data_IF_999790053974
#
_entry.id   IF_999790053974
#
_cell.length_a   1.000
_cell.length_b   1.000
_cell.length_c   1.000
_cell.angle_alpha   90.00
_cell.angle_beta   90.00
_cell.angle_gamma   90.00
#
_symmetry.space_group_name_H-M   'P 1'
#
loop_
_entity.id
_entity.type
_entity.pdbx_description
1 polymer ?
#
# COMPACT_ATOMS: atom_id res chain seq x y z
N UNK A 1 1.92 -56.65 -37.31
CA UNK A 1 2.71 -56.23 -36.20
C UNK A 1 2.63 -54.66 -36.35
N UNK A 2 2.28 -53.70 -35.88
CA UNK A 2 2.31 -52.64 -35.73
C UNK A 2 2.23 -52.01 -34.56
N UNK A 3 3.25 -51.49 -33.75
CA UNK A 3 3.78 -50.65 -32.92
C UNK A 3 3.62 -49.41 -33.09
N UNK A 4 2.88 -48.59 -32.61
CA UNK A 4 2.30 -47.00 -32.67
C UNK A 4 3.31 -46.42 -31.66
N UNK A 5 4.15 -46.19 -31.73
CA UNK A 5 5.14 -44.95 -30.52
C UNK A 5 4.26 -43.91 -30.04
N UNK A 6 3.75 -43.72 -28.83
CA UNK A 6 3.35 -42.76 -28.27
C UNK A 6 4.27 -41.70 -27.80
N UNK A 7 4.70 -40.67 -29.01
CA UNK A 7 5.42 -39.79 -28.53
C UNK A 7 4.52 -38.55 -27.04
N UNK A 8 5.50 -39.03 -25.91
CA UNK A 8 5.10 -38.07 -24.46
C UNK A 8 5.79 -36.96 -25.09
N UNK A 9 5.27 -35.84 -25.10
CA UNK A 9 5.54 -34.43 -25.27
C UNK A 9 5.35 -33.89 -23.87
N UNK A 10 6.63 -34.23 -22.91
CA UNK A 10 6.42 -33.53 -21.70
C UNK A 10 6.43 -31.73 -22.36
N UNK A 11 5.82 -31.29 -21.93
CA UNK A 11 5.47 -29.90 -21.44
C UNK A 11 6.63 -29.49 -20.76
N UNK A 12 7.90 -29.22 -20.72
CA UNK A 12 8.80 -28.35 -20.13
C UNK A 12 7.84 -26.93 -19.62
N UNK A 13 6.71 -26.99 -18.22
CA UNK A 13 6.07 -26.16 -17.51
C UNK A 13 7.69 -25.04 -16.75
N UNK A 14 8.01 -24.05 -17.26
CA UNK A 14 8.98 -23.34 -17.17
C UNK A 14 7.77 -22.84 -15.40
N UNK A 15 8.57 -23.52 -14.32
CA UNK A 15 8.17 -23.05 -13.10
C UNK A 15 8.82 -21.52 -12.95
N UNK A 16 8.26 -20.66 -12.42
CA UNK A 16 8.89 -19.57 -12.01
C UNK A 16 9.78 -19.98 -10.96
N UNK A 17 11.05 -19.72 -11.05
CA UNK A 17 12.08 -19.63 -9.87
C UNK A 17 11.44 -19.06 -8.67
N UNK A 18 10.34 -19.63 -8.21
CA UNK A 18 9.92 -19.06 -6.46
C UNK A 18 11.51 -18.99 -5.73
N UNK A 19 11.62 -17.46 -5.46
CA UNK A 19 12.92 -17.81 -4.00
C UNK A 19 12.38 -18.37 -3.02
N UNK A 20 11.11 -18.14 -2.23
CA UNK A 20 10.61 -19.15 -1.22
C UNK A 20 10.87 -20.17 -1.49
N UNK A 21 11.62 -20.76 -0.09
CA UNK A 21 12.22 -21.84 0.33
C UNK A 21 10.93 -22.89 0.25
N UNK A 22 11.09 -24.06 0.46
CA UNK A 22 9.57 -25.22 0.29
C UNK A 22 8.68 -24.77 2.15
N UNK A 23 9.77 -24.92 3.14
CA UNK A 23 9.17 -24.71 4.13
C UNK A 23 8.20 -22.92 4.33
N UNK A 24 8.75 -21.99 3.63
CA UNK A 24 8.15 -20.86 3.31
C UNK A 24 6.83 -20.90 2.87
N UNK A 25 6.52 -22.00 1.50
CA UNK A 25 5.46 -21.51 0.63
C UNK A 25 4.85 -22.48 1.45
N UNK A 26 4.84 -23.74 2.14
CA UNK A 26 3.97 -24.70 2.93
C UNK A 26 3.09 -23.54 4.06
N UNK A 27 4.19 -22.42 4.72
CA UNK A 27 3.84 -21.87 5.51
C UNK A 27 2.93 -20.42 4.95
N UNK A 28 3.15 -20.43 3.87
CA UNK A 28 2.38 -19.10 3.00
C UNK A 28 1.17 -20.09 2.82
N UNK A 29 0.79 -21.11 2.24
CA UNK A 29 0.07 -21.98 2.27
C UNK A 29 -1.09 -22.10 3.21
N UNK A 30 -0.94 -22.12 4.49
CA UNK A 30 -1.24 -22.71 5.70
C UNK A 30 -1.81 -21.25 6.27
N UNK A 31 -1.28 -20.15 5.82
CA UNK A 31 -1.75 -18.42 6.50
C UNK A 31 -2.66 -18.35 5.67
N UNK A 32 -2.92 -18.63 4.39
CA UNK A 32 -4.42 -18.20 3.31
C UNK A 32 -5.65 -18.84 4.16
N UNK A 33 -5.25 -19.95 4.90
CA UNK A 33 -6.86 -20.31 5.45
C UNK A 33 -7.09 -20.03 6.63
N UNK A 34 -5.93 -19.05 7.27
CA UNK A 34 -6.46 -17.76 8.71
C UNK A 34 -7.37 -17.15 8.55
N UNK A 35 -8.52 -16.97 9.37
CA UNK A 35 -9.12 -15.99 9.27
C UNK A 35 -9.01 -14.27 9.37
N UNK A 36 -9.20 -13.21 8.60
CA UNK A 36 -8.95 -12.33 8.27
C UNK A 36 -7.73 -12.18 7.66
N UNK A 37 -6.94 -13.34 6.94
CA UNK A 37 -6.08 -12.73 5.87
C UNK A 37 -6.15 -12.72 4.47
N UNK A 38 -6.09 -11.74 3.85
CA UNK A 38 -5.61 -10.88 2.58
C UNK A 38 -4.78 -11.24 1.92
N UNK A 39 -4.84 -12.18 1.13
CA UNK A 39 -3.85 -11.73 -0.12
C UNK A 39 -3.79 -10.98 -1.16
N UNK A 40 -2.99 -10.38 -1.79
CA UNK A 40 -2.31 -9.60 -2.59
C UNK A 40 -2.20 -10.35 -3.83
N UNK A 41 -2.27 -9.58 -4.78
CA UNK A 41 -2.00 -10.07 -6.21
C UNK A 41 -0.49 -10.49 -6.23
N UNK A 42 0.20 -9.43 -5.36
CA UNK A 42 1.98 -9.29 -5.74
C UNK A 42 1.99 -11.15 -4.74
N UNK A 43 1.18 -11.57 -4.03
CA UNK A 43 1.44 -12.89 -2.73
C UNK A 43 1.62 -12.00 -1.57
N UNK A 44 2.49 -11.08 -1.74
CA UNK A 44 1.87 -10.12 -0.11
C UNK A 44 0.42 -10.86 0.77
N UNK A 45 0.71 -11.68 1.82
CA UNK A 45 -0.54 -11.71 2.71
C UNK A 45 -0.61 -10.78 4.17
N UNK A 46 -1.66 -10.16 4.29
CA UNK A 46 -1.54 -9.96 5.87
C UNK A 46 -3.26 -9.67 6.16
N UNK A 47 -3.07 -9.35 7.70
CA UNK A 47 -4.22 -9.83 8.25
C UNK A 47 -4.19 -8.34 8.93
N UNK A 48 -5.28 -7.59 9.60
CA UNK A 48 -5.01 -6.31 10.17
C UNK A 48 -5.76 -6.77 11.47
N UNK A 49 -4.55 -6.57 12.42
CA UNK A 49 -4.44 -6.44 14.03
C UNK A 49 -5.44 -5.36 14.73
N UNK A 50 -5.16 -4.42 14.08
CA UNK A 50 -5.87 -3.07 14.43
C UNK A 50 -6.11 -2.26 13.41
N UNK A 51 -7.68 -1.76 13.18
CA UNK A 51 -7.65 -0.35 11.73
C UNK A 51 -7.56 0.79 13.01
N UNK A 52 -6.62 1.52 12.01
CA UNK A 52 -6.48 3.31 12.44
C UNK A 52 -7.83 3.81 12.30
N UNK A 53 -7.48 5.19 12.50
CA UNK A 53 -8.83 6.02 12.39
C UNK A 53 -8.14 7.15 11.11
N UNK A 54 -6.87 6.74 10.73
CA UNK A 54 -6.32 7.88 9.84
C UNK A 54 -6.86 8.08 8.03
N UNK A 55 -6.82 8.77 8.20
CA UNK A 55 -7.77 9.40 6.83
C UNK A 55 -6.70 9.24 5.52
N UNK A 56 -5.22 9.08 5.58
CA UNK A 56 -4.17 8.86 4.51
C UNK A 56 -3.67 7.82 4.60
N UNK A 57 -2.93 7.50 3.25
CA UNK A 57 -2.18 6.47 3.24
C UNK A 57 -0.60 7.38 3.02
N UNK A 58 0.57 7.14 3.28
CA UNK A 58 2.03 7.93 2.80
C UNK A 58 2.20 8.19 1.55
N UNK A 59 2.42 8.74 0.76
CA UNK A 59 3.16 8.66 -0.53
C UNK A 59 4.80 8.13 -0.35
N UNK A 60 5.22 7.36 -1.55
CA UNK A 60 6.40 6.45 -1.85
C UNK A 60 7.46 7.11 -0.99
N UNK A 61 7.80 8.56 -1.03
CA UNK A 61 8.77 9.42 -0.12
C UNK A 61 8.58 9.73 1.19
N UNK A 62 6.93 9.47 1.71
CA UNK A 62 6.76 9.88 2.83
C UNK A 62 7.63 9.52 3.82
N UNK A 63 8.06 9.98 4.83
CA UNK A 63 9.07 9.79 6.03
C UNK A 63 7.60 8.53 6.92
N UNK A 64 7.64 7.80 7.79
CA UNK A 64 6.31 7.39 8.41
C UNK A 64 7.50 6.43 9.92
N UNK A 65 6.69 7.53 10.97
CA UNK A 65 7.00 6.79 12.06
C UNK A 65 6.35 5.40 12.60
N UNK A 66 7.14 4.27 12.59
CA UNK A 66 6.61 2.79 12.65
C UNK A 66 7.17 2.23 14.11
N UNK A 67 6.18 1.37 14.38
CA UNK A 67 6.53 0.18 15.79
C UNK A 67 6.36 -0.79 14.75
N UNK A 68 7.38 -2.09 14.91
CA UNK A 68 7.56 -3.22 14.61
C UNK A 68 8.29 -3.98 14.77
N UNK A 69 8.70 -5.58 14.89
CA UNK A 69 9.01 -6.66 15.13
C UNK A 69 8.87 -8.01 14.12
N UNK A 70 10.17 -8.48 13.41
CA UNK A 70 10.54 -9.33 12.70
C UNK A 70 10.82 -10.81 12.89
N UNK A 71 10.15 -11.55 12.04
CA UNK A 71 10.44 -13.42 12.37
C UNK A 71 10.40 -14.33 11.64
N UNK A 72 10.91 -15.55 11.28
CA UNK A 72 10.59 -15.91 10.34
C UNK A 72 10.47 -17.20 10.65
N UNK A 73 9.55 -18.36 9.85
CA UNK A 73 8.98 -19.49 10.36
C UNK A 73 9.93 -20.38 10.81
N UNK A 74 11.35 -20.43 10.38
CA UNK A 74 12.85 -21.32 11.41
C UNK A 74 12.80 -20.45 12.41
N UNK A 75 12.56 -18.78 13.06
CA UNK A 75 12.72 -18.87 14.09
C UNK A 75 11.50 -19.03 15.23
N UNK A 76 10.27 -18.95 14.38
CA UNK A 76 9.38 -18.71 15.63
C UNK A 76 8.46 -19.88 14.40
N UNK A 77 8.29 -20.88 14.66
CA UNK A 77 7.54 -22.09 13.95
C UNK A 77 5.71 -21.34 13.89
N UNK A 78 5.23 -20.98 15.43
CA UNK A 78 4.33 -21.06 15.74
C UNK A 78 3.89 -19.53 15.98
N UNK A 79 4.38 -18.53 14.93
CA UNK A 79 4.28 -17.22 15.23
C UNK A 79 3.25 -16.80 14.76
N UNK A 80 2.17 -17.15 14.10
CA UNK A 80 0.97 -16.95 13.87
C UNK A 80 -0.31 -16.95 15.45
N UNK A 81 0.38 -17.61 15.98
CA UNK A 81 -0.69 -18.16 17.08
C UNK A 81 0.16 -17.33 18.65
N UNK A 82 1.31 -16.55 18.17
CA UNK A 82 1.65 -15.81 19.55
C UNK A 82 1.84 -14.48 19.46
N UNK A 83 1.52 -13.98 20.44
CA UNK A 83 1.82 -12.30 20.50
C UNK A 83 3.31 -12.06 19.83
N UNK A 84 3.91 -10.61 19.36
CA UNK A 84 5.64 -10.35 19.04
C UNK A 84 6.35 -10.58 20.04
N UNK A 85 5.60 -10.18 21.24
CA UNK A 85 6.71 -10.14 22.57
C UNK A 85 7.31 -11.82 22.95
N UNK A 86 6.42 -12.40 22.25
CA UNK A 86 7.31 -14.40 21.98
C UNK A 86 7.91 -14.61 21.33
N UNK A 87 7.94 -13.56 20.26
CA UNK A 87 8.73 -13.73 18.80
C UNK A 87 10.07 -13.79 19.49
N UNK A 88 11.03 -15.15 18.80
CA UNK A 88 12.56 -15.19 18.31
C UNK A 88 12.56 -13.74 17.11
N UNK A 89 13.09 -13.09 17.68
CA UNK A 89 12.81 -12.01 16.34
C UNK A 89 14.23 -11.56 15.58
N UNK A 90 14.58 -11.51 14.31
CA UNK A 90 15.46 -11.39 14.13
C UNK A 90 15.96 -9.15 14.27
N UNK A 91 14.46 -8.64 13.89
CA UNK A 91 14.48 -7.27 14.50
C UNK A 91 13.35 -6.64 15.36
N UNK A 92 13.71 -5.42 16.32
CA UNK A 92 12.17 -5.06 16.40
C UNK A 92 12.57 -4.05 17.26
N UNK A 93 11.58 -3.09 16.85
CA UNK A 93 11.70 -1.42 17.55
C UNK A 93 11.06 -1.51 18.89
N UNK A 94 10.42 -2.36 19.23
CA UNK A 94 9.90 -2.72 20.79
C UNK A 94 10.84 -2.52 21.61
N UNK A 95 11.70 -3.82 20.87
CA UNK A 95 13.01 -4.63 21.88
C UNK A 95 13.94 -3.24 22.47
N UNK A 96 14.23 -1.87 21.05
CA UNK A 96 14.65 -1.12 21.42
C UNK A 96 13.87 -0.15 22.24
N UNK A 97 12.45 0.24 22.56
CA UNK A 97 12.07 0.67 23.29
C UNK A 97 11.71 2.01 22.41
N UNK A 98 12.48 2.06 21.26
CA UNK A 98 11.64 3.68 20.43
C UNK A 98 11.35 2.92 18.76
N UNK A 99 10.47 3.75 18.73
CA UNK A 99 9.94 3.59 16.90
C UNK A 99 11.00 3.83 16.01
N UNK A 100 10.93 4.05 14.44
CA UNK A 100 11.92 3.88 13.78
C UNK A 100 11.10 4.52 12.53
N UNK A 101 12.09 5.61 12.37
CA UNK A 101 11.29 6.13 10.47
C UNK A 101 12.08 5.38 9.24
N UNK A 102 10.74 5.35 8.50
CA UNK A 102 11.19 5.02 6.99
C UNK A 102 9.79 5.31 6.38
N UNK A 103 10.67 5.49 5.26
CA UNK A 103 10.08 6.01 3.96
C UNK A 103 9.50 4.66 2.94
N UNK A 104 8.33 4.26 1.98
CA UNK A 104 7.92 3.30 1.72
C UNK A 104 8.86 2.89 0.53
N UNK A 105 9.64 3.53 -0.15
CA UNK A 105 10.84 3.94 -1.23
C UNK A 105 12.38 3.62 -0.80
N UNK A 106 12.12 3.12 0.65
CA UNK A 106 13.97 2.86 1.19
C UNK A 106 13.84 1.41 1.88
N UNK A 107 12.70 0.92 1.82
CA UNK A 107 12.27 -0.35 2.70
C UNK A 107 12.03 -1.79 1.69
N UNK A 108 11.78 -2.76 2.02
CA UNK A 108 11.54 -3.92 1.36
C UNK A 108 10.22 -4.07 0.08
N UNK A 109 10.30 -4.68 -1.05
CA UNK A 109 8.69 -4.42 -1.97
C UNK A 109 7.75 -4.50 -1.08
N UNK A 110 7.51 -5.54 -0.07
CA UNK A 110 6.41 -5.73 0.54
C UNK A 110 5.90 -5.10 1.68
N UNK A 111 7.16 -4.50 2.67
CA UNK A 111 6.61 -3.08 3.35
C UNK A 111 6.20 -1.61 2.15
N UNK A 112 7.09 -1.42 1.53
CA UNK A 112 6.12 -0.62 0.44
C UNK A 112 5.20 -0.42 0.06
N UNK A 113 4.60 -1.59 -0.23
CA UNK A 113 3.07 -2.10 -0.53
C UNK A 113 2.28 -1.82 0.46
N UNK A 114 2.36 -1.95 1.81
CA UNK A 114 1.77 -2.16 2.57
C UNK A 114 1.74 -1.16 3.35
N UNK A 115 2.79 -0.12 3.72
CA UNK A 115 3.07 1.41 3.69
C UNK A 115 1.93 2.31 3.25
N UNK A 116 1.59 2.14 1.77
CA UNK A 116 0.95 2.82 0.64
C UNK A 116 -0.86 2.49 0.88
N UNK A 117 -1.21 1.11 1.62
CA UNK A 117 -2.34 0.72 2.00
C UNK A 117 -3.01 0.93 4.01
N UNK A 118 -1.86 1.04 4.31
CA UNK A 118 -1.86 1.22 5.94
C UNK A 118 -2.45 2.92 5.94
N UNK A 119 -3.36 3.27 7.06
CA UNK A 119 -3.35 4.88 7.59
C UNK A 119 -2.85 4.63 9.49
N UNK A 120 -2.40 5.80 9.52
CA UNK A 120 -2.37 6.37 10.99
C UNK A 120 -2.85 5.41 12.12
N UNK A 121 -2.76 4.69 12.59
CA UNK A 121 -3.24 3.69 14.19
C UNK A 121 -3.49 2.58 13.28
N UNK A 122 -3.12 2.37 12.19
CA UNK A 122 -3.37 0.97 11.59
C UNK A 122 -2.11 -0.24 12.37
N UNK A 123 -2.72 -1.31 12.90
CA UNK A 123 -1.49 -2.52 13.40
C UNK A 123 -1.54 -3.76 11.99
N UNK A 124 -0.76 -3.81 11.67
CA UNK A 124 -0.83 -5.37 10.53
C UNK A 124 0.30 -6.38 10.57
N UNK A 125 -0.19 -7.79 10.39
CA UNK A 125 0.62 -8.57 10.55
C UNK A 125 0.80 -9.24 8.87
N UNK A 126 1.77 -9.25 8.30
CA UNK A 126 2.32 -9.91 7.32
C UNK A 126 3.09 -10.84 7.40
N UNK A 127 2.99 -11.80 6.09
CA UNK A 127 3.57 -13.03 5.46
C UNK A 127 3.91 -12.31 4.53
N UNK A 128 5.47 -12.59 3.73
CA UNK A 128 5.83 -11.72 2.81
C UNK A 128 6.81 -13.19 2.14
N UNK A 129 6.51 -13.44 0.66
CA UNK A 129 7.01 -13.79 0.30
C UNK A 129 8.62 -13.74 0.27
N UNK A 130 9.61 -14.47 -0.02
CA UNK A 130 11.06 -14.32 -0.14
C UNK A 130 11.45 -13.15 -1.16
N UNK A 131 10.52 -12.98 -2.28
CA UNK A 131 10.80 -12.31 -3.29
C UNK A 131 10.47 -10.92 -3.28
N UNK A 132 9.49 -10.93 -2.20
CA UNK A 132 9.32 -9.31 -1.88
C UNK A 132 10.12 -9.03 -0.51
N UNK A 133 10.55 -9.43 -0.09
CA UNK A 133 11.66 -9.61 0.94
C UNK A 133 13.32 -9.28 0.55
N UNK A 134 13.78 -10.50 0.99
CA UNK A 134 15.18 -10.66 0.63
C UNK A 134 16.13 -11.79 -0.57
N UNK A 135 14.98 -12.29 -0.98
CA UNK A 135 15.17 -13.47 -2.29
C UNK A 135 15.86 -14.43 -1.67
N UNK A 136 16.29 -15.46 -2.91
CA UNK A 136 17.54 -16.11 -2.53
C UNK A 136 19.02 -16.29 -1.54
N UNK A 137 19.25 -14.91 -1.89
CA UNK A 137 20.23 -14.86 -1.17
C UNK A 137 20.19 -14.09 0.30
N UNK A 138 18.85 -13.98 1.07
CA UNK A 138 18.50 -13.71 2.43
C UNK A 138 19.71 -12.47 2.83
N UNK A 139 19.39 -11.81 4.00
CA UNK A 139 20.32 -11.17 4.92
C UNK A 139 20.89 -11.41 6.36
N UNK A 140 22.37 -11.21 6.29
CA UNK A 140 22.62 -11.27 8.21
C UNK A 140 22.62 -12.75 8.33
N UNK A 141 22.58 -12.92 9.58
CA UNK A 141 22.99 -14.25 9.97
C UNK A 141 21.57 -15.19 10.29
N UNK A 142 20.45 -14.65 10.31
CA UNK A 142 19.11 -14.86 11.07
C UNK A 142 17.69 -14.78 9.89
N UNK A 143 18.53 -14.30 8.53
CA UNK A 143 17.23 -14.57 7.79
C UNK A 143 18.24 -14.94 6.19
N UNK A 144 17.95 -16.47 5.86
CA UNK A 144 19.00 -17.10 4.90
C UNK A 144 17.86 -16.72 3.18
N UNK A 145 18.49 -17.79 2.11
CA UNK A 145 18.22 -17.67 0.75
C UNK A 145 16.54 -18.28 1.47
N UNK A 146 15.79 -17.22 0.87
CA UNK A 146 14.58 -17.80 0.38
C UNK A 146 13.14 -17.99 1.57
N UNK A 147 14.09 -17.13 2.88
CA UNK A 147 12.99 -17.27 3.85
C UNK A 147 11.50 -16.27 3.35
N UNK A 148 10.62 -16.92 3.71
CA UNK A 148 9.41 -16.09 4.39
C UNK A 148 9.71 -15.04 5.59
N UNK A 149 9.09 -14.18 5.50
CA UNK A 149 9.18 -13.05 6.53
C UNK A 149 8.06 -12.88 7.30
N UNK A 150 7.81 -12.93 8.91
CA UNK A 150 6.53 -12.31 9.24
C UNK A 150 6.57 -11.08 9.81
N UNK A 151 6.25 -9.92 9.98
CA UNK A 151 6.31 -9.21 10.43
C UNK A 151 5.00 -8.30 10.96
N UNK A 152 4.97 -7.69 12.17
CA UNK A 152 4.04 -7.14 12.81
C UNK A 152 4.65 -6.03 12.32
N UNK A 153 3.64 -4.73 12.30
CA UNK A 153 4.00 -3.36 11.84
C UNK A 153 2.71 -2.32 12.31
N UNK A 154 2.80 -1.73 13.00
CA UNK A 154 2.03 -0.24 13.62
C UNK A 154 2.52 0.93 12.67
N UNK A 155 1.49 1.36 12.18
CA UNK A 155 1.96 2.68 11.43
C UNK A 155 1.79 4.05 12.17
N UNK A 156 2.11 4.55 13.45
CA UNK A 156 2.32 5.80 14.03
C UNK A 156 1.72 6.93 13.39
N UNK A 157 2.57 7.71 12.46
CA UNK A 157 2.52 8.82 12.27
C UNK A 157 3.10 8.82 10.71
N UNK A 158 2.56 9.60 9.84
CA UNK A 158 2.83 9.75 8.23
C UNK A 158 3.50 11.52 8.58
N UNK A 159 4.68 11.48 8.10
CA UNK A 159 5.31 13.15 8.68
C UNK A 159 5.72 13.56 7.24
N UNK A 160 5.30 13.45 6.31
CA UNK A 160 5.49 13.86 4.89
C UNK A 160 4.21 13.68 3.93
N UNK A 161 4.46 13.77 2.82
CA UNK A 161 3.50 13.91 1.64
C UNK A 161 2.71 12.91 1.86
N UNK A 162 0.90 12.76 1.57
CA UNK A 162 0.27 11.80 2.03
C UNK A 162 -0.88 12.28 1.09
N UNK A 163 -1.74 10.96 0.82
CA UNK A 163 -2.68 10.85 -0.51
C UNK A 163 -4.34 10.08 0.76
N UNK A 164 -5.27 10.71 0.37
CA UNK A 164 -6.43 10.23 0.87
C UNK A 164 -6.30 8.68 0.85
N UNK A 165 -7.14 8.12 1.81
CA UNK A 165 -7.18 6.49 2.13
C UNK A 165 -8.75 6.72 1.35
N UNK A 166 -9.61 7.37 1.27
CA UNK A 166 -11.22 6.88 0.69
C UNK A 166 -11.05 8.47 0.10
N UNK A 167 -11.62 8.44 -1.23
CA UNK A 167 -11.52 9.40 -2.30
C UNK A 167 -12.72 10.61 -1.80
N UNK A 168 -12.84 12.09 -2.00
CA UNK A 168 -13.70 12.71 -1.72
C UNK A 168 -15.27 11.86 -2.82
N UNK A 169 -16.36 11.52 -2.48
CA UNK A 169 -17.37 11.47 -3.15
C UNK A 169 -18.35 12.68 -3.33
N UNK A 170 -17.79 13.32 -4.27
CA UNK A 170 -18.34 14.83 -4.68
C UNK A 170 -20.09 14.68 -5.01
N UNK A 171 -20.92 13.75 -4.97
CA UNK A 171 -22.08 13.94 -4.80
C UNK A 171 -22.72 13.86 -3.51
N UNK A 172 -22.54 12.78 -2.82
CA UNK A 172 -22.55 13.02 -1.64
C UNK A 172 -22.31 13.37 -0.45
N UNK A 173 -20.89 14.24 -1.10
CA UNK A 173 -19.82 15.36 -0.12
C UNK A 173 -19.18 13.84 1.13
N UNK A 174 -19.65 13.12 1.27
CA UNK A 174 -18.24 12.04 2.47
C UNK A 174 -17.07 12.06 1.60
N UNK A 175 -16.50 12.22 2.67
CA UNK A 175 -14.96 12.18 3.01
C UNK A 175 -13.97 13.32 1.55
N UNK A 176 -14.76 14.96 1.63
CA UNK A 176 -14.29 15.75 1.52
C UNK A 176 -13.79 16.47 2.33
N UNK A 177 -12.74 17.50 2.36
CA UNK A 177 -12.49 18.47 2.75
C UNK A 177 -13.51 19.95 2.62
N UNK A 178 -13.73 20.58 3.88
CA UNK A 178 -14.54 21.85 3.94
C UNK A 178 -14.05 22.72 2.67
N UNK A 179 -12.73 23.02 2.45
CA UNK A 179 -12.70 23.49 0.84
C UNK A 179 -12.91 22.92 -0.11
N UNK A 180 -13.27 21.36 -0.59
CA UNK A 180 -13.72 20.72 -1.32
C UNK A 180 -15.11 20.87 -1.36
N UNK A 181 -15.65 21.09 -0.45
CA UNK A 181 -17.46 21.11 -0.29
C UNK A 181 -17.70 22.70 -0.76
N UNK A 182 -16.89 23.48 -0.01
CA UNK A 182 -16.94 24.84 -0.55
C UNK A 182 -16.89 25.01 -2.25
N UNK A 183 -15.83 24.37 -2.46
CA UNK A 183 -15.79 24.25 -4.21
C UNK A 183 -16.80 23.66 -4.75
N UNK A 184 -17.28 22.74 -4.03
CA UNK A 184 -18.67 22.26 -4.72
C UNK A 184 -19.87 23.21 -4.59
N UNK A 185 -20.26 23.84 -3.82
CA UNK A 185 -21.06 24.69 -3.43
C UNK A 185 -20.83 26.23 -4.38
N UNK A 186 -19.93 26.40 -4.83
CA UNK A 186 -19.47 27.39 -5.59
C UNK A 186 -19.64 26.78 -7.39
N UNK A 187 -18.97 25.51 -7.90
CA UNK A 187 -18.68 25.60 -8.96
C UNK A 187 -19.64 23.90 -9.26
N UNK A 188 -20.21 23.13 -8.85
CA UNK A 188 -21.16 21.98 -8.91
C UNK A 188 -22.24 22.02 -9.74
N UNK A 189 -23.00 23.88 -9.57
CA UNK A 189 -24.00 24.30 -10.41
C UNK A 189 -23.54 24.87 -11.69
N UNK A 190 -22.26 25.14 -12.27
CA UNK A 190 -21.45 25.44 -13.41
C UNK A 190 -21.76 25.17 -14.24
N UNK A 191 -21.96 25.59 -15.56
CA UNK A 191 -21.68 25.19 -16.72
C UNK A 191 -20.62 24.81 -17.20
N UNK A 192 -20.61 23.67 -18.13
CA UNK A 192 -18.98 23.46 -19.14
C UNK A 192 -18.84 24.52 -19.67
N UNK A 193 -19.40 25.57 -20.64
CA UNK A 193 -18.79 26.57 -20.68
C UNK A 193 -17.81 27.23 -19.41
N UNK A 194 -18.92 27.61 -18.73
CA UNK A 194 -18.19 28.36 -16.83
C UNK A 194 -16.92 27.67 -16.91
N UNK A 195 -16.86 26.22 -16.57
CA UNK A 195 -15.88 25.72 -16.21
C UNK A 195 -14.64 25.57 -17.41
N UNK A 196 -15.61 25.42 -18.68
CA UNK A 196 -14.22 25.55 -19.27
C UNK A 196 -13.56 26.99 -19.30
N UNK A 197 -13.75 27.60 -19.34
CA UNK A 197 -12.89 29.15 -19.37
C UNK A 197 -12.33 29.54 -17.81
N UNK A 198 -12.82 28.42 -16.92
CA UNK A 198 -11.86 28.98 -15.70
C UNK A 198 -10.95 27.94 -15.50
N UNK A 199 -11.07 26.90 -16.30
CA UNK A 199 -9.76 26.20 -16.07
C UNK A 199 -9.38 26.59 -17.27
N UNK A 200 -9.54 27.26 -18.42
CA UNK A 200 -8.64 27.81 -19.61
C UNK A 200 -7.49 28.76 -18.24
N UNK A 201 -8.27 29.59 -17.51
CA UNK A 201 -7.67 30.81 -16.21
C UNK A 201 -6.64 30.27 -16.22
N UNK A 202 -6.90 29.46 -14.79
CA UNK A 202 -5.74 28.39 -14.39
C UNK A 202 -4.96 27.66 -14.91
N UNK A 203 -5.22 27.12 -16.17
CA UNK A 203 -4.28 26.70 -17.29
C UNK A 203 -3.30 27.69 -16.88
N UNK A 204 -3.51 29.15 -17.95
CA UNK A 204 -2.31 30.18 -17.84
C UNK A 204 -1.86 30.61 -16.56
N UNK A 205 -2.42 30.59 -15.37
CA UNK A 205 -2.07 31.26 -14.16
C UNK A 205 -0.96 29.53 -13.83
N UNK A 206 -0.99 28.64 -13.71
CA UNK A 206 0.16 27.30 -13.57
C UNK A 206 0.88 27.18 -14.57
N UNK A 207 1.06 28.20 -15.71
CA UNK A 207 2.29 27.91 -16.51
C UNK A 207 2.77 29.43 -16.28
N UNK A 208 3.01 30.44 -15.17
CA UNK A 208 3.36 31.45 -14.78
C UNK A 208 4.38 30.97 -13.80
N UNK A 209 5.81 31.78 -13.37
CA UNK A 209 6.01 31.97 -12.45
C UNK A 209 5.25 31.95 -11.13
N UNK A 210 5.38 30.86 -10.27
CA UNK A 210 5.01 30.58 -8.71
C UNK A 210 5.44 31.14 -8.18
N UNK A 211 5.14 31.81 -6.70
CA UNK A 211 5.41 31.72 -5.52
C UNK A 211 5.56 30.15 -4.52
N UNK A 212 6.59 30.18 -3.93
CA UNK A 212 6.05 28.91 -2.80
C UNK A 212 4.94 28.57 -2.56
N UNK A 213 3.88 27.42 -2.22
CA UNK A 213 2.96 27.59 -1.94
C UNK A 213 1.88 28.12 -2.68
N UNK A 214 1.85 28.71 -3.41
CA UNK A 214 0.96 28.99 -4.43
C UNK A 214 0.10 28.24 -5.60
N UNK A 215 0.96 27.14 -6.21
CA UNK A 215 1.32 26.14 -7.33
C UNK A 215 -0.01 25.08 -6.37
N UNK A 216 0.14 24.50 -5.41
CA UNK A 216 -0.96 23.57 -5.08
C UNK A 216 -2.70 24.01 -4.83
N UNK A 217 -2.57 24.99 -4.56
CA UNK A 217 -4.25 25.44 -4.52
C UNK A 217 -4.70 25.36 -5.91
N UNK A 218 -4.18 25.96 -6.49
CA UNK A 218 -4.54 26.39 -8.01
C UNK A 218 -4.87 24.82 -8.97
N UNK A 219 -3.43 24.20 -8.39
CA UNK A 219 -3.72 22.30 -9.01
C UNK A 219 -5.19 21.87 -8.45
N UNK A 220 -4.80 21.81 -6.78
CA UNK A 220 -6.22 21.47 -6.66
C UNK A 220 -7.20 21.92 -6.76
N UNK A 221 -7.47 23.30 -7.67
CA UNK A 221 -8.59 23.90 -8.13
C UNK A 221 -9.42 23.59 -9.09
N UNK A 222 -7.67 23.11 -9.76
CA UNK A 222 -8.00 22.26 -11.49
C UNK A 222 -8.30 21.19 -11.20
N UNK A 223 -7.71 20.02 -10.43
CA UNK A 223 -8.59 19.19 -10.68
C UNK A 223 -9.95 19.04 -9.86
N UNK A 224 -10.67 19.88 -8.96
CA UNK A 224 -12.39 20.11 -8.71
C UNK A 224 -12.67 19.95 -9.81
N UNK A 225 -12.34 21.30 -10.67
CA UNK A 225 -13.08 21.64 -11.95
C UNK A 225 -13.25 20.67 -13.21
N UNK A 226 -12.29 19.74 -13.03
CA UNK A 226 -12.06 18.91 -13.80
C UNK A 226 -12.83 17.42 -13.53
N UNK A 227 -13.40 17.22 -12.55
CA UNK A 227 -14.09 16.18 -11.93
C UNK A 227 -15.66 16.65 -12.21
N UNK A 228 -16.04 17.88 -11.57
CA UNK A 228 -17.40 18.42 -11.61
C UNK A 228 -17.79 18.51 -13.26
N UNK A 229 -16.78 18.82 -14.58
CA UNK A 229 -16.80 18.88 -15.13
C UNK A 229 -17.11 18.02 -16.31
N UNK A 230 -16.50 16.40 -16.08
CA UNK A 230 -16.83 15.27 -15.95
C UNK A 230 -18.15 14.56 -15.32
N UNK A 231 -18.13 14.96 -14.33
CA UNK A 231 -19.85 14.44 -13.84
C UNK A 231 -21.24 15.65 -14.85
N UNK A 232 -21.01 16.63 -14.96
CA UNK A 232 -21.63 17.33 -16.15
C UNK A 232 -21.68 17.15 -17.12
N UNK A 233 -20.60 16.36 -17.88
CA UNK A 233 -20.59 15.99 -19.22
C UNK A 233 -21.12 14.41 -19.68
N UNK A 234 -21.95 13.94 -18.42
CA UNK A 234 -22.54 12.73 -18.03
C UNK A 234 -23.95 12.82 -17.49
N UNK A 235 -24.35 14.53 -17.37
CA UNK A 235 -25.47 14.81 -17.36
C UNK A 235 -26.02 14.72 -15.80
N UNK A 236 -24.97 14.71 -15.21
CA UNK A 236 -25.00 14.44 -13.36
C UNK A 236 -24.64 15.75 -12.92
N UNK A 237 -25.71 16.31 -12.05
CA UNK A 237 -25.45 17.47 -11.22
C UNK A 237 -24.82 17.30 -9.83
N UNK A 238 -23.77 18.23 -9.20
CA UNK A 238 -23.00 17.41 -7.55
C UNK A 238 -23.11 19.10 -7.31
#
# INVERSE_FOLDING_TARGET
MGFREVLILTFAVCHPSWATNEQGLEFLEATKSVEGVVTLRSGLQYKVLKSGDGKFHPTKDSPCECHYAGTTPALTPDAIDLDEVAWNEFDSSYKRGEPTTFAPNQVIKAWTQAMQLMVEGDKWEMYIPSELGYGDTGTGDKIKGGDVLIFRMELLHIKGNKKRAVPCDLKTRKNCYDSEVEMLDLWGKASLETLTAEKATLKKQLGEPLKSGQREPLQEKMRMLNQIAKARSKGTEL
#
